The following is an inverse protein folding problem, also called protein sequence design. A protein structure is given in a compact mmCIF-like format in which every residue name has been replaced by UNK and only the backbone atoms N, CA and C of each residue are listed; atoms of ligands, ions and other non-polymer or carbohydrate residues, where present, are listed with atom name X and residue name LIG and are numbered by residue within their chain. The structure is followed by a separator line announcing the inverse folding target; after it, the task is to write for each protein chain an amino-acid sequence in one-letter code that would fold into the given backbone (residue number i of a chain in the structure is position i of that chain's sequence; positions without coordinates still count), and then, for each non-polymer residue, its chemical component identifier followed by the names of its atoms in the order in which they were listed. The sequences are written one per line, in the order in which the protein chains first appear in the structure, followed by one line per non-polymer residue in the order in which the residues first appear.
data_IF_023609941304
#
_entry.id   IF_023609941304
#
_cell.length_a   1.000
_cell.length_b   1.000
_cell.length_c   1.000
_cell.angle_alpha   90.00
_cell.angle_beta   90.00
_cell.angle_gamma   90.00
#
_symmetry.space_group_name_H-M   'P 1'
#
loop_
_entity.id
_entity.type
_entity.pdbx_description
1 polymer ?
#
# COMPACT_ATOMS: atom_id res chain seq x y z
N UNK A 1 -24.19 95.36 14.98
CA UNK A 1 -23.81 94.42 13.76
C UNK A 1 -24.44 92.97 13.90
N UNK A 2 -25.05 92.37 13.06
CA UNK A 2 -25.71 91.75 13.28
C UNK A 2 -25.07 90.14 12.93
N UNK A 3 -25.06 89.28 13.53
CA UNK A 3 -24.39 87.47 12.77
C UNK A 3 -25.51 87.45 12.18
N UNK A 4 -25.32 86.80 10.53
CA UNK A 4 -25.76 85.69 10.04
C UNK A 4 -26.38 84.36 10.47
N UNK A 5 -27.37 83.98 10.94
CA UNK A 5 -27.09 82.29 11.01
C UNK A 5 -27.53 81.66 9.84
N UNK A 6 -26.85 80.55 9.18
CA UNK A 6 -26.70 79.67 8.73
C UNK A 6 -26.83 78.05 9.16
N UNK A 7 -28.41 78.00 8.96
CA UNK A 7 -28.57 76.39 9.14
C UNK A 7 -28.27 75.60 8.09
N UNK A 8 -27.57 74.18 7.98
CA UNK A 8 -27.35 73.39 7.42
C UNK A 8 -28.13 72.21 7.87
N UNK A 9 -28.98 71.72 7.20
CA UNK A 9 -29.45 70.01 7.33
C UNK A 9 -28.46 69.07 6.84
N UNK A 10 -28.12 68.66 7.37
CA UNK A 10 -27.29 67.04 7.45
C UNK A 10 -27.97 66.43 6.71
N UNK A 11 -28.44 66.11 5.69
CA UNK A 11 -29.04 64.54 5.37
C UNK A 11 -28.31 63.40 5.76
N UNK A 12 -28.75 62.45 6.77
CA UNK A 12 -27.94 61.09 7.27
C UNK A 12 -28.34 60.33 5.75
N UNK A 13 -27.28 60.05 5.19
CA UNK A 13 -27.41 58.64 4.13
C UNK A 13 -26.74 57.15 4.83
N UNK A 14 -27.54 56.66 5.09
CA UNK A 14 -27.41 55.37 5.67
C UNK A 14 -26.80 54.42 4.32
N UNK A 15 -25.25 53.99 5.08
CA UNK A 15 -24.28 53.26 4.43
C UNK A 15 -24.67 52.28 4.90
N UNK A 16 -25.05 50.63 3.91
CA UNK A 16 -25.00 49.35 4.66
C UNK A 16 -23.95 48.82 4.96
N UNK A 17 -23.91 48.47 6.20
CA UNK A 17 -22.43 47.86 6.78
C UNK A 17 -22.32 46.29 6.31
N UNK A 18 -22.10 46.23 5.32
CA UNK A 18 -21.33 45.02 4.55
C UNK A 18 -20.41 44.40 5.50
N UNK A 19 -21.11 43.59 6.83
CA UNK A 19 -19.85 42.58 7.37
C UNK A 19 -19.60 41.50 6.43
N UNK A 20 -17.90 42.42 6.71
CA UNK A 20 -16.60 41.52 6.07
C UNK A 20 -16.46 40.44 7.19
N UNK A 21 -16.88 39.20 6.69
CA UNK A 21 -16.17 37.84 7.53
C UNK A 21 -14.61 38.21 7.30
N UNK A 22 -13.87 38.67 8.50
CA UNK A 22 -12.41 39.00 8.71
C UNK A 22 -12.21 37.51 9.17
N UNK A 23 -11.86 36.25 7.98
CA UNK A 23 -11.12 35.40 8.24
C UNK A 23 -9.65 35.85 9.51
N UNK A 24 -10.07 35.76 10.11
CA UNK A 24 -8.52 36.17 11.78
C UNK A 24 -7.35 34.90 11.24
N UNK A 25 -6.26 35.48 10.25
CA UNK A 25 -5.43 34.49 10.35
C UNK A 25 -4.10 34.67 11.52
N UNK A 26 -5.19 33.56 12.59
CA UNK A 26 -3.96 33.28 14.05
C UNK A 26 -2.66 33.10 12.94
N UNK A 27 -1.58 34.13 12.34
CA UNK A 27 -0.76 33.66 12.23
C UNK A 27 0.29 33.87 13.43
N UNK A 28 0.73 32.73 14.41
CA UNK A 28 1.80 32.71 15.32
C UNK A 28 2.93 33.01 14.68
N UNK A 29 3.69 34.36 15.18
CA UNK A 29 5.03 34.50 14.33
C UNK A 29 5.95 33.89 14.50
N UNK A 30 5.64 31.93 15.24
CA UNK A 30 6.64 31.23 15.40
C UNK A 30 6.96 30.09 14.29
N UNK A 31 5.94 30.06 13.47
CA UNK A 31 5.87 28.85 12.11
C UNK A 31 5.39 27.41 12.58
N UNK A 32 5.60 26.99 13.96
CA UNK A 32 4.83 26.13 14.61
C UNK A 32 3.68 26.23 14.90
N UNK A 33 2.81 25.01 13.65
CA UNK A 33 1.69 24.55 13.88
C UNK A 33 1.28 23.99 15.39
N UNK A 34 0.31 24.29 15.92
CA UNK A 34 -0.38 23.50 17.34
C UNK A 34 -0.87 22.48 17.44
N UNK A 35 -0.33 21.66 17.72
CA UNK A 35 -1.26 19.98 17.67
C UNK A 35 -2.50 19.81 17.71
N UNK A 36 -3.42 20.53 17.81
CA UNK A 36 -4.84 20.95 17.24
C UNK A 36 -4.53 21.01 15.62
N UNK A 37 -4.09 21.98 15.05
CA UNK A 37 -3.96 22.49 13.76
C UNK A 37 -3.24 21.35 12.60
N UNK A 38 -2.66 20.55 13.75
CA UNK A 38 -1.54 18.97 12.73
C UNK A 38 -2.75 17.93 12.53
N UNK A 39 -3.51 17.89 13.71
CA UNK A 39 -4.62 16.61 13.94
C UNK A 39 -6.06 17.52 12.47
N UNK A 40 -5.81 18.35 12.65
CA UNK A 40 -6.90 19.15 11.53
C UNK A 40 -6.33 18.54 10.09
N UNK A 41 -5.19 19.00 9.88
CA UNK A 41 -4.34 18.79 8.55
C UNK A 41 -4.10 17.17 8.10
N UNK A 42 -4.32 16.36 9.27
CA UNK A 42 -3.82 14.59 9.17
C UNK A 42 -5.49 14.55 8.74
N UNK A 43 -6.57 15.36 9.10
CA UNK A 43 -8.36 14.63 9.15
C UNK A 43 -7.77 14.67 7.67
N UNK A 44 -7.84 16.11 7.15
CA UNK A 44 -7.73 16.34 5.66
C UNK A 44 -7.15 15.18 4.58
N UNK A 45 -5.73 15.31 5.27
CA UNK A 45 -5.03 13.88 3.94
C UNK A 45 -5.35 12.73 4.24
N UNK A 46 -6.15 12.13 5.81
CA UNK A 46 -7.15 10.86 5.33
C UNK A 46 -8.25 11.11 4.54
N UNK A 47 -9.28 11.96 4.77
CA UNK A 47 -10.40 12.15 4.00
C UNK A 47 -10.16 11.93 1.88
N UNK A 48 -9.14 12.95 1.93
CA UNK A 48 -8.72 13.36 0.57
C UNK A 48 -8.49 11.08 -0.32
N UNK A 49 -7.65 10.79 0.98
CA UNK A 49 -6.89 9.37 0.79
C UNK A 49 -8.00 8.43 0.26
N UNK A 50 -8.95 8.56 1.39
CA UNK A 50 -10.58 7.75 1.76
C UNK A 50 -10.97 7.73 0.28
N UNK A 51 -11.16 8.97 -0.18
CA UNK A 51 -11.78 9.70 -1.41
C UNK A 51 -11.44 8.74 -2.74
N UNK A 52 -10.21 9.28 -2.78
CA UNK A 52 -9.31 8.49 -3.69
C UNK A 52 -9.33 6.97 -4.47
N UNK A 53 -9.23 6.15 -3.06
CA UNK A 53 -9.80 5.10 -2.84
C UNK A 53 -11.20 4.39 -3.48
N UNK A 54 -12.27 4.99 -2.72
CA UNK A 54 -13.57 4.70 -3.15
C UNK A 54 -13.61 5.42 -4.64
N UNK A 55 -13.16 6.26 -5.18
CA UNK A 55 -12.91 6.88 -6.45
C UNK A 55 -12.72 5.36 -7.45
N UNK A 56 -11.68 4.79 -7.05
CA UNK A 56 -10.39 3.91 -7.89
C UNK A 56 -11.35 2.38 -7.58
N UNK A 57 -12.63 1.96 -6.45
CA UNK A 57 -12.80 1.35 -5.96
C UNK A 57 -14.07 0.86 -6.68
N UNK A 58 -14.44 2.13 -7.42
CA UNK A 58 -15.83 2.25 -8.40
C UNK A 58 -15.44 2.11 -9.67
N UNK A 59 -14.38 2.35 -9.86
CA UNK A 59 -13.77 2.07 -11.42
C UNK A 59 -13.75 0.64 -11.60
N UNK A 60 -12.87 0.03 -10.46
CA UNK A 60 -12.43 -1.43 -10.41
C UNK A 60 -14.00 -1.86 -10.46
N UNK A 61 -15.16 -1.65 -9.84
CA UNK A 61 -16.58 -2.19 -9.91
C UNK A 61 -16.69 -2.57 -11.00
N UNK A 62 -17.18 -1.71 -11.98
CA UNK A 62 -17.46 -1.37 -13.43
C UNK A 62 -16.72 -2.33 -13.96
N UNK A 63 -15.60 -2.76 -14.10
CA UNK A 63 -14.63 -3.28 -15.02
C UNK A 63 -14.48 -4.67 -14.18
N UNK A 64 -16.09 -5.18 -13.50
CA UNK A 64 -15.55 -6.94 -13.29
C UNK A 64 -15.02 -7.93 -13.94
N UNK A 65 -15.32 -8.12 -15.30
CA UNK A 65 -15.04 -9.20 -15.91
C UNK A 65 -13.50 -9.08 -16.61
N UNK A 66 -13.07 -8.16 -16.10
CA UNK A 66 -11.47 -7.87 -16.70
C UNK A 66 -11.06 -8.48 -15.39
N UNK A 67 -11.54 -7.94 -13.92
CA UNK A 67 -10.87 -7.96 -12.51
C UNK A 67 -11.16 -9.37 -12.19
N UNK A 68 -12.06 -10.53 -12.44
CA UNK A 68 -12.64 -11.62 -11.95
C UNK A 68 -11.48 -12.66 -13.15
N UNK A 69 -12.02 -12.07 -14.59
CA UNK A 69 -11.71 -13.61 -15.81
C UNK A 69 -10.35 -13.74 -15.68
N UNK A 70 -9.61 -12.42 -16.14
CA UNK A 70 -8.23 -12.12 -16.50
C UNK A 70 -7.17 -11.83 -15.20
N UNK A 71 -7.94 -11.33 -14.21
CA UNK A 71 -6.70 -11.07 -12.71
C UNK A 71 -6.95 -12.22 -11.80
N UNK A 72 -7.81 -12.18 -11.13
CA UNK A 72 -8.08 -13.08 -9.72
C UNK A 72 -8.36 -14.24 -10.25
N UNK A 73 -8.89 -14.78 -11.33
CA UNK A 73 -8.64 -16.40 -11.50
C UNK A 73 -7.93 -16.68 -12.56
N UNK A 74 -7.13 -16.04 -13.09
CA UNK A 74 -5.47 -16.50 -13.87
C UNK A 74 -5.00 -17.24 -13.19
N UNK A 75 -4.65 -17.13 -12.09
CA UNK A 75 -3.21 -18.22 -11.12
C UNK A 75 -3.35 -19.45 -11.17
N UNK A 76 -5.34 -19.83 -11.29
CA UNK A 76 -5.25 -21.22 -11.00
C UNK A 76 -5.52 -21.76 -12.48
N UNK A 77 -5.45 -21.16 -13.95
CA UNK A 77 -5.16 -21.97 -14.64
C UNK A 77 -4.30 -22.44 -15.02
N UNK A 78 -3.78 -23.29 -15.69
CA UNK A 78 -2.70 -23.80 -16.05
C UNK A 78 -1.72 -23.15 -16.91
N UNK A 79 -1.92 -22.65 -17.95
CA UNK A 79 -1.73 -21.29 -18.66
C UNK A 79 -1.23 -20.04 -18.39
N UNK A 80 -1.37 -19.52 -17.41
CA UNK A 80 -0.95 -18.83 -16.71
C UNK A 80 0.72 -19.17 -16.27
N UNK A 81 1.28 -17.56 -17.22
CA UNK A 81 2.88 -17.69 -17.47
C UNK A 81 3.71 -18.12 -16.59
N UNK A 82 3.54 -17.45 -14.52
CA UNK A 82 4.02 -18.68 -13.36
C UNK A 82 4.17 -20.05 -13.74
N UNK A 83 3.03 -20.52 -14.21
CA UNK A 83 2.43 -21.86 -13.86
C UNK A 83 3.63 -22.85 -15.11
N UNK A 84 2.93 -22.29 -16.54
CA UNK A 84 3.95 -22.41 -17.49
C UNK A 84 5.21 -22.53 -17.73
N UNK A 85 5.91 -20.99 -16.66
CA UNK A 85 7.16 -21.06 -16.71
C UNK A 85 8.46 -22.16 -15.33
N UNK A 86 7.14 -22.76 -14.74
CA UNK A 86 7.47 -23.81 -13.61
C UNK A 86 7.80 -24.85 -14.24
N UNK A 87 6.21 -25.15 -14.75
CA UNK A 87 6.44 -26.45 -15.88
C UNK A 87 7.86 -26.74 -16.70
N UNK A 88 7.59 -25.57 -17.41
CA UNK A 88 9.38 -25.73 -18.25
C UNK A 88 10.63 -26.24 -17.49
N UNK A 89 10.63 -25.39 -16.59
CA UNK A 89 11.72 -25.46 -15.16
C UNK A 89 11.25 -26.92 -15.11
N UNK A 90 10.34 -27.29 -14.32
CA UNK A 90 10.75 -28.81 -14.02
C UNK A 90 10.82 -29.98 -15.17
N UNK A 91 10.61 -30.03 -16.19
CA UNK A 91 11.20 -30.46 -17.66
C UNK A 91 12.87 -30.42 -17.87
N UNK A 92 13.24 -29.31 -17.77
CA UNK A 92 15.22 -29.10 -17.47
C UNK A 92 15.56 -29.82 -16.68
N UNK A 93 14.70 -29.67 -14.92
CA UNK A 93 15.33 -30.09 -13.83
C UNK A 93 15.51 -31.59 -13.92
N UNK A 94 14.19 -32.28 -14.53
CA UNK A 94 13.52 -33.66 -14.22
C UNK A 94 12.95 -33.92 -13.13
N UNK A 95 12.58 -32.48 -12.20
CA UNK A 95 11.52 -32.65 -10.94
C UNK A 95 10.31 -32.84 -11.45
N UNK A 96 9.46 -33.02 -11.55
CA UNK A 96 7.76 -32.98 -11.73
C UNK A 96 6.71 -32.02 -10.56
N UNK A 97 7.45 -32.34 -9.06
CA UNK A 97 7.04 -31.26 -8.62
C UNK A 97 6.95 -30.59 -8.36
N UNK A 98 7.82 -29.75 -9.34
CA UNK A 98 8.06 -28.40 -9.97
C UNK A 98 6.55 -27.59 -10.65
N UNK A 99 6.04 -28.39 -11.35
CA UNK A 99 5.27 -28.30 -12.05
C UNK A 99 3.76 -28.14 -11.34
N UNK A 100 3.26 -27.00 -11.46
CA UNK A 100 2.03 -26.67 -10.15
C UNK A 100 0.70 -26.22 -11.11
N UNK A 101 -0.56 -26.58 -10.74
CA UNK A 101 -1.46 -26.06 -11.11
C UNK A 101 -2.29 -26.57 -12.41
N UNK A 102 -1.91 -27.80 -12.69
CA UNK A 102 -2.28 -28.53 -13.81
C UNK A 102 -3.48 -28.82 -13.86
N UNK A 103 -3.98 -29.54 -13.09
CA UNK A 103 -5.43 -29.38 -12.70
C UNK A 103 -6.26 -27.92 -12.23
N UNK A 104 -6.64 -27.62 -12.77
CA UNK A 104 -7.46 -26.01 -12.07
C UNK A 104 -8.91 -26.74 -11.14
N UNK A 105 -8.25 -25.98 -9.72
CA UNK A 105 -9.44 -25.86 -8.64
C UNK A 105 -10.91 -25.75 -8.85
N UNK A 106 -11.27 -26.62 -8.78
CA UNK A 106 -13.28 -26.34 -8.46
C UNK A 106 -13.35 -25.33 -8.10
N UNK A 107 -13.91 -24.19 -8.05
CA UNK A 107 -14.27 -22.84 -7.37
C UNK A 107 -16.09 -22.99 -6.75
N UNK A 108 -16.76 -23.34 -5.88
CA UNK A 108 -18.24 -23.19 -5.35
C UNK A 108 -18.15 -21.76 -5.14
N UNK A 109 -19.46 -21.62 -4.86
CA UNK A 109 -20.05 -20.58 -4.26
C UNK A 109 -21.15 -21.07 -3.01
N UNK A 110 -21.18 -21.02 -1.92
CA UNK A 110 -21.91 -21.56 -0.63
C UNK A 110 -22.83 -20.39 -0.28
N UNK A 111 -22.72 -19.37 -0.03
CA UNK A 111 -22.93 -18.48 0.45
C UNK A 111 -23.65 -17.44 -0.87
N UNK A 112 -25.15 -17.26 -0.50
CA UNK A 112 -26.27 -16.66 -1.29
C UNK A 112 -25.58 -15.18 -1.72
N UNK A 113 -24.87 -14.32 -0.73
CA UNK A 113 -23.97 -13.13 -1.12
C UNK A 113 -22.86 -13.17 -1.12
N UNK A 114 -22.24 -14.28 -0.86
CA UNK A 114 -20.91 -14.47 -1.43
C UNK A 114 -20.43 -13.85 -2.42
N UNK A 115 -20.96 -14.10 -4.10
CA UNK A 115 -20.04 -13.26 -4.81
C UNK A 115 -20.39 -11.78 -5.08
N UNK A 116 -21.41 -11.59 -4.41
CA UNK A 116 -21.37 -9.99 -4.55
C UNK A 116 -20.59 -9.61 -3.60
N UNK A 117 -20.44 -9.88 -2.22
CA UNK A 117 -19.29 -9.33 -1.02
C UNK A 117 -18.30 -9.42 -1.88
N UNK A 118 -17.53 -10.43 -2.32
CA UNK A 118 -16.64 -10.53 -2.84
C UNK A 118 -16.33 -9.65 -3.70
N UNK A 119 -17.27 -9.46 -4.61
CA UNK A 119 -16.95 -8.46 -5.62
C UNK A 119 -16.63 -6.65 -5.01
N UNK A 120 -17.65 -6.24 -3.69
CA UNK A 120 -17.37 -5.53 -3.18
C UNK A 120 -15.69 -5.49 -2.45
N UNK A 121 -15.30 -6.56 -2.16
CA UNK A 121 -13.97 -7.09 -1.53
C UNK A 121 -13.10 -6.59 -2.70
N UNK A 122 -13.12 -7.39 -3.85
CA UNK A 122 -12.03 -7.15 -4.47
C UNK A 122 -11.96 -5.74 -5.58
N UNK A 123 -13.15 -5.33 -5.55
CA UNK A 123 -12.98 -3.44 -6.11
C UNK A 123 -12.43 -2.83 -4.94
N UNK A 124 -12.79 -2.49 -4.01
CA UNK A 124 -12.17 -1.94 -2.42
C UNK A 124 -10.56 -1.89 -2.84
N UNK A 125 -9.65 -3.33 -2.83
CA UNK A 125 -8.75 -3.91 -2.79
C UNK A 125 -7.78 -3.27 -3.71
N UNK A 126 -8.79 -3.32 -5.16
CA UNK A 126 -8.38 -2.69 -6.54
C UNK A 126 -7.67 -1.38 -7.05
N UNK A 127 -8.76 -0.68 -6.02
CA UNK A 127 -9.17 0.72 -5.97
C UNK A 127 -8.17 1.20 -4.92
N UNK A 128 -7.75 -0.09 -3.83
CA UNK A 128 -6.45 0.89 -3.06
C UNK A 128 -5.09 0.69 -3.40
N UNK A 129 -4.84 -0.17 -4.72
CA UNK A 129 -3.61 -0.41 -5.04
C UNK A 129 -3.72 0.92 -6.66
N UNK A 130 -4.63 1.11 -7.04
CA UNK A 130 -4.68 2.35 -8.34
C UNK A 130 -4.72 3.24 -7.45
N UNK A 131 -5.35 3.48 -6.23
CA UNK A 131 -5.03 4.59 -5.54
C UNK A 131 -3.72 4.96 -5.11
N UNK A 132 -2.87 3.93 -5.15
CA UNK A 132 -2.22 3.95 -3.30
C UNK A 132 -0.71 5.19 -3.88
N UNK A 133 -0.56 5.28 -5.08
CA UNK A 133 0.69 6.54 -5.67
C UNK A 133 0.30 7.69 -4.58
N UNK A 134 -1.12 7.85 -5.02
CA UNK A 134 -1.95 9.32 -4.45
C UNK A 134 -2.03 8.94 -3.24
N UNK A 135 -2.52 8.51 -2.13
CA UNK A 135 -2.77 7.65 -0.84
C UNK A 135 -1.04 8.02 -0.47
N UNK A 136 -0.33 7.62 -0.91
CA UNK A 136 1.49 7.53 -0.27
C UNK A 136 1.84 9.10 -0.44
N UNK A 137 1.51 9.54 -1.42
CA UNK A 137 0.97 11.47 -1.70
C UNK A 137 0.92 12.19 -0.82
N UNK A 138 -0.50 11.80 -0.07
CA UNK A 138 -0.88 12.75 1.10
C UNK A 138 -0.07 11.98 2.26
N UNK A 139 -0.01 10.99 2.41
CA UNK A 139 0.73 10.63 3.62
C UNK A 139 1.98 10.75 3.68
N UNK A 140 3.10 11.59 2.70
CA UNK A 140 3.88 12.50 2.74
C UNK A 140 4.07 13.81 2.96
N UNK A 141 3.24 13.78 1.94
CA UNK A 141 2.58 15.70 2.33
C UNK A 141 2.45 15.91 4.32
N UNK A 142 1.63 14.84 4.78
CA UNK A 142 1.19 14.88 6.02
C UNK A 142 2.66 14.95 6.89
N UNK A 143 3.70 14.44 6.54
CA UNK A 143 5.30 14.07 7.50
C UNK A 143 5.98 15.29 6.39
N UNK A 144 5.77 15.87 5.67
CA UNK A 144 6.78 17.19 4.77
C UNK A 144 7.27 18.36 6.11
N UNK A 145 6.59 18.60 6.61
CA UNK A 145 6.58 19.60 7.53
C UNK A 145 7.50 19.24 8.44
N UNK A 146 7.55 18.28 9.08
CA UNK A 146 8.67 17.74 10.18
C UNK A 146 9.86 17.45 9.41
N UNK A 147 10.28 17.54 8.07
CA UNK A 147 11.56 17.63 7.35
C UNK A 147 12.01 19.00 7.14
N UNK A 148 13.54 19.08 6.89
CA UNK A 148 14.52 19.93 6.89
C UNK A 148 14.13 20.78 5.59
N UNK A 149 13.83 22.01 5.20
CA UNK A 149 14.03 22.50 4.08
C UNK A 149 14.63 21.55 2.76
N UNK A 150 15.95 21.76 3.14
CA UNK A 150 16.55 21.12 2.29
C UNK A 150 16.56 19.53 1.66
N UNK A 151 15.60 18.97 2.54
CA UNK A 151 15.31 17.89 2.07
C UNK A 151 13.89 17.47 1.56
N UNK A 152 12.85 18.66 1.24
CA UNK A 152 11.81 19.18 0.53
C UNK A 152 12.27 18.55 -1.25
N UNK A 153 12.88 18.59 -1.36
CA UNK A 153 13.63 18.41 -2.99
C UNK A 153 13.72 16.80 -3.29
N UNK A 154 13.75 16.31 -2.11
CA UNK A 154 13.83 14.55 -2.47
C UNK A 154 12.35 14.11 -2.07
N UNK A 155 11.21 14.23 -1.77
CA UNK A 155 9.58 13.98 -1.34
C UNK A 155 9.47 13.61 -2.52
N UNK A 156 9.61 14.19 -3.84
CA UNK A 156 9.28 13.18 -4.95
C UNK A 156 9.62 12.60 -5.79
N UNK A 157 10.85 12.02 -5.48
CA UNK A 157 11.59 10.71 -5.43
C UNK A 157 11.02 9.91 -4.60
N UNK A 158 11.31 9.83 -3.40
CA UNK A 158 10.30 8.60 -2.67
C UNK A 158 9.10 8.29 -2.95
N UNK A 159 8.04 9.29 -3.16
CA UNK A 159 7.36 9.06 -3.59
C UNK A 159 6.57 8.05 -4.88
N UNK A 160 7.63 8.05 -5.37
CA UNK A 160 7.86 7.49 -6.77
C UNK A 160 8.83 6.04 -6.83
N UNK A 161 9.28 6.12 -5.70
CA UNK A 161 9.94 4.97 -5.32
C UNK A 161 9.32 4.28 -4.50
N UNK A 162 8.35 4.57 -3.76
CA UNK A 162 7.05 3.61 -2.98
C UNK A 162 6.54 3.53 -3.91
N UNK A 163 5.57 4.19 -4.63
CA UNK A 163 4.87 3.82 -5.44
C UNK A 163 5.36 2.75 -6.72
N UNK A 164 6.64 2.32 -7.21
CA UNK A 164 7.14 1.74 -7.71
C UNK A 164 7.54 0.10 -6.58
N UNK A 165 8.03 0.66 -5.26
CA UNK A 165 7.93 -1.07 -4.98
C UNK A 165 7.31 -1.49 -4.35
N UNK A 166 6.14 -1.26 -4.13
CA UNK A 166 4.56 -1.59 -3.76
C UNK A 166 4.09 -2.20 -4.89
N UNK A 167 3.82 -1.47 -6.09
CA UNK A 167 3.41 -2.46 -7.17
C UNK A 167 4.64 -3.42 -7.31
N UNK A 168 5.57 -3.36 -7.39
CA UNK A 168 7.04 -4.81 -7.75
C UNK A 168 6.65 -5.95 -6.72
N UNK A 169 5.97 -5.42 -5.04
CA UNK A 169 5.74 -6.50 -4.41
C UNK A 169 4.04 -7.08 -4.58
N UNK A 170 3.20 -5.62 -5.02
CA UNK A 170 1.81 -6.98 -5.71
C UNK A 170 1.75 -7.92 -6.48
N UNK A 171 3.07 -7.16 -7.59
CA UNK A 171 3.49 -8.58 -8.77
C UNK A 171 4.02 -9.43 -8.11
N UNK A 172 5.41 -9.16 -7.28
CA UNK A 172 5.82 -10.27 -6.76
C UNK A 172 4.27 -11.62 -5.81
N UNK A 173 3.71 -11.12 -4.99
CA UNK A 173 2.58 -11.00 -4.47
C UNK A 173 1.93 -12.24 -5.53
N UNK A 174 1.56 -11.39 -6.69
CA UNK A 174 0.33 -12.46 -7.44
C UNK A 174 1.20 -13.03 -8.25
N UNK A 175 1.90 -13.12 -8.53
CA UNK A 175 2.73 -14.07 -10.16
C UNK A 175 3.21 -14.76 -9.30
N UNK A 176 4.25 -15.00 -7.91
CA UNK A 176 4.70 -15.70 -7.35
C UNK A 176 4.58 -16.62 -6.39
N UNK A 177 3.63 -16.31 -5.70
CA UNK A 177 3.32 -15.99 -4.20
C UNK A 177 1.36 -16.84 -4.36
N UNK A 178 1.01 -16.47 -5.44
CA UNK A 178 -0.34 -16.62 -5.34
C UNK A 178 -0.58 -17.71 -5.88
N UNK A 179 0.33 -18.47 -7.07
CA UNK A 179 0.16 -19.53 -7.89
C UNK A 179 0.64 -20.73 -6.24
N UNK A 180 1.24 -20.65 -6.32
CA UNK A 180 1.80 -21.36 -5.66
C UNK A 180 1.06 -21.74 -3.80
N UNK A 181 0.75 -20.86 -3.72
CA UNK A 181 -0.37 -20.78 -2.19
C UNK A 181 -1.79 -21.73 -2.82
N UNK A 182 -1.97 -21.26 -4.36
CA UNK A 182 -3.33 -22.10 -4.57
C UNK A 182 -2.95 -23.46 -4.78
N UNK A 183 -1.84 -23.47 -5.64
CA UNK A 183 -1.53 -25.21 -5.54
C UNK A 183 -1.33 -25.59 -4.45
N UNK A 184 -0.89 -25.31 -3.38
CA UNK A 184 -0.28 -25.82 -2.00
C UNK A 184 -1.56 -26.00 -1.24
N UNK A 185 -2.38 -25.04 -1.14
CA UNK A 185 -3.68 -25.27 -0.20
C UNK A 185 -5.10 -26.23 -1.47
N UNK A 186 -4.70 -25.52 -2.64
CA UNK A 186 -5.46 -26.83 -3.37
C UNK A 186 -5.04 -28.56 -3.73
N UNK A 187 -4.09 -28.82 -3.22
CA UNK A 187 -3.25 -30.42 -3.61
C UNK A 187 -3.59 -30.78 -2.17
N UNK A 188 -3.34 -30.23 -0.75
CA UNK A 188 -3.07 -30.80 0.51
C UNK A 188 -4.17 -31.45 0.99
N UNK A 189 -4.43 -32.99 1.29
CA UNK A 189 -5.21 -33.89 1.68
C UNK A 189 -4.68 -34.38 3.05
N UNK A 190 -5.98 -33.87 3.90
CA UNK A 190 -5.64 -35.11 5.30
C UNK A 190 -5.91 -36.57 5.00
N UNK A 191 -6.41 -36.90 4.05
CA UNK A 191 -7.13 -38.34 3.95
C UNK A 191 -8.04 -38.10 2.41
N UNK A 192 -7.61 -39.72 1.28
CA UNK A 192 -7.83 -39.22 0.50
C UNK A 192 -9.82 -39.78 0.20
N UNK A 193 -9.97 -39.90 1.85
CA UNK A 193 -11.57 -39.55 1.84
C UNK A 193 -12.33 -38.02 1.33
N UNK A 194 -11.20 -37.43 1.73
CA UNK A 194 -12.00 -35.84 1.48
C UNK A 194 -11.41 -34.79 -0.01
N UNK A 195 -12.70 -34.66 -0.64
CA UNK A 195 -12.34 -34.27 -1.16
C UNK A 195 -12.51 -32.81 -1.42
N UNK A 196 -11.30 -31.73 -2.12
CA UNK A 196 -11.41 -30.15 -1.15
C UNK A 196 -12.15 -29.73 -2.18
N UNK A 197 -13.23 -28.80 -1.63
CA UNK A 197 -14.48 -28.17 -2.33
C UNK A 197 -13.76 -26.36 -1.61
N UNK A 198 -13.48 -25.82 -2.88
CA UNK A 198 -12.69 -24.05 -2.50
C UNK A 198 -13.80 -23.54 -2.76
N UNK A 199 -14.26 -22.59 -1.66
CA UNK A 199 -14.99 -21.84 -1.61
C UNK A 199 -14.47 -20.42 -2.36
N UNK A 200 -14.87 -20.00 -3.06
CA UNK A 200 -14.46 -18.10 -4.30
C UNK A 200 -14.20 -17.29 -3.07
N UNK A 201 -14.75 -17.31 -2.03
CA UNK A 201 -14.50 -16.24 -1.18
C UNK A 201 -13.27 -16.35 -0.50
N UNK A 202 -13.19 -17.91 -0.42
CA UNK A 202 -11.99 -17.76 0.59
C UNK A 202 -10.78 -17.67 -0.19
N UNK A 203 -10.64 -18.26 -1.83
CA UNK A 203 -10.18 -18.31 -2.83
C UNK A 203 -9.28 -16.84 -2.91
N UNK A 204 -10.12 -16.13 -3.05
CA UNK A 204 -10.12 -14.57 -3.35
C UNK A 204 -9.53 -13.84 -2.24
N UNK A 205 -10.13 -14.38 -1.60
CA UNK A 205 -9.40 -13.43 0.21
C UNK A 205 -8.01 -13.67 0.25
N UNK A 206 -7.41 -15.26 -0.08
CA UNK A 206 -5.81 -15.64 -0.03
C UNK A 206 -5.17 -15.03 -1.49
N UNK A 207 -5.59 -14.97 -2.43
CA UNK A 207 -4.92 -13.66 -3.79
C UNK A 207 -4.60 -12.29 -3.24
N UNK A 208 -5.84 -11.99 -3.07
CA UNK A 208 -5.50 -10.51 -2.23
C UNK A 208 -5.06 -10.25 -1.33
N UNK A 209 -5.22 -10.89 -0.14
CA UNK A 209 -4.51 -11.14 0.83
C UNK A 209 -2.62 -10.77 0.69
N UNK A 210 -2.53 -12.08 0.13
CA UNK A 210 -0.84 -12.09 -0.44
C UNK A 210 -0.74 -11.05 -1.45
N UNK A 211 -1.00 -10.89 -2.22
CA UNK A 211 -0.49 -9.74 -3.05
C UNK A 211 -0.71 -8.50 -2.24
N UNK A 212 -1.49 -8.04 -1.13
CA UNK A 212 -1.40 -6.54 -0.44
C UNK A 212 -0.07 -6.75 0.55
N UNK A 213 -0.23 -8.40 1.09
CA UNK A 213 0.58 -7.90 2.33
C UNK A 213 2.48 -8.28 1.66
N UNK A 214 2.45 -8.87 0.43
CA UNK A 214 3.57 -8.57 -0.35
C UNK A 214 3.75 -6.91 -0.74
N UNK A 215 2.61 -6.36 -1.10
CA UNK A 215 3.21 -5.01 -1.57
C UNK A 215 3.38 -4.13 -0.53
N UNK A 216 2.91 -4.41 0.72
CA UNK A 216 3.42 -3.66 2.05
C UNK A 216 4.09 -3.96 3.07
N UNK A 217 5.14 -5.31 2.33
CA UNK A 217 6.02 -6.10 3.19
C UNK A 217 7.16 -5.33 2.31
N UNK A 218 7.09 -5.16 0.63
CA UNK A 218 7.88 -4.32 -0.39
C UNK A 218 8.04 -2.61 0.03
N UNK A 219 7.48 -1.86 1.12
CA UNK A 219 7.88 -0.59 1.73
C UNK A 219 8.91 -0.84 2.67
N UNK A 220 9.54 -1.62 3.15
CA UNK A 220 10.49 -1.70 4.08
C UNK A 220 11.40 -0.68 3.49
N UNK A 221 12.49 -1.19 2.72
CA UNK A 221 13.20 0.33 2.27
C UNK A 221 12.80 1.48 2.44
N UNK A 222 11.73 2.16 2.65
CA UNK A 222 11.04 3.09 2.25
C UNK A 222 10.99 3.64 4.43
N UNK A 223 10.32 2.92 4.74
CA UNK A 223 10.81 2.82 6.45
C UNK A 223 11.83 3.04 6.64
N UNK A 224 12.68 2.30 6.35
CA UNK A 224 14.11 2.49 6.90
C UNK A 224 14.37 3.67 6.19
N UNK A 225 14.62 3.90 4.84
CA UNK A 225 14.94 5.20 4.87
C UNK A 225 14.37 6.30 5.69
N UNK A 226 13.07 6.52 5.87
CA UNK A 226 12.57 7.65 6.92
C UNK A 226 13.25 7.47 8.22
N UNK A 227 13.19 6.39 8.85
CA UNK A 227 13.89 6.12 9.86
C UNK A 227 15.23 6.44 9.84
N UNK A 228 16.12 6.24 9.24
CA UNK A 228 17.33 6.79 9.16
C UNK A 228 17.64 8.20 8.64
N UNK A 229 16.64 8.57 8.11
CA UNK A 229 16.37 9.94 7.94
C UNK A 229 16.36 11.18 9.34
N UNK A 230 15.37 10.67 10.08
CA UNK A 230 15.10 11.35 11.25
C UNK A 230 15.92 10.99 12.69
N UNK A 231 17.29 10.14 12.05
CA UNK A 231 18.23 9.63 13.20
C UNK A 231 17.38 8.29 13.75
N UNK A 232 16.30 7.46 13.95
CA UNK A 232 16.45 6.59 14.93
C UNK A 232 17.22 5.10 14.75
N UNK A 233 16.94 4.91 13.10
CA UNK A 233 17.73 3.81 13.01
C UNK A 233 19.08 4.43 12.15
N UNK A 234 20.47 3.71 12.45
CA UNK A 234 21.30 3.63 12.13
C UNK A 234 21.81 2.54 11.34
N UNK A 235 22.94 2.85 10.36
CA UNK A 235 23.17 1.44 9.44
C UNK A 235 24.13 0.75 10.38
N UNK A 236 24.96 0.88 11.22
CA UNK A 236 25.54 0.00 12.15
C UNK A 236 24.28 -0.56 13.43
N UNK A 237 23.52 -0.05 13.49
CA UNK A 237 22.66 -1.20 14.48
C UNK A 237 22.24 -2.00 13.57
N UNK A 238 21.46 -1.70 12.40
CA UNK A 238 21.17 -2.76 11.41
C UNK A 238 22.08 -3.55 11.23
N UNK A 239 23.04 -3.71 10.38
CA UNK A 239 24.02 -4.61 10.77
C UNK A 239 24.84 -5.24 11.46
N UNK A 240 24.85 -4.56 13.26
CA UNK A 240 24.73 -5.46 14.21
C UNK A 240 23.59 -6.57 14.53
N UNK A 241 22.39 -6.01 14.20
CA UNK A 241 21.18 -6.82 14.41
C UNK A 241 20.58 -7.63 13.33
N UNK A 242 21.33 -8.20 12.58
CA UNK A 242 20.82 -8.60 10.89
C UNK A 242 20.21 -9.54 11.17
N UNK A 243 20.96 -10.70 11.93
CA UNK A 243 20.59 -11.74 12.76
C UNK A 243 19.06 -11.90 13.55
N UNK A 244 19.36 -11.04 13.96
CA UNK A 244 17.47 -10.89 14.20
C UNK A 244 16.58 -10.45 13.09
N UNK A 245 17.03 -9.30 12.41
CA UNK A 245 16.25 -9.11 11.24
C UNK A 245 15.72 -10.10 10.37
N UNK A 246 16.90 -11.62 10.24
CA UNK A 246 16.76 -12.67 9.56
C UNK A 246 15.50 -13.20 10.20
N UNK A 247 15.50 -13.67 11.37
CA UNK A 247 14.21 -14.02 11.67
C UNK A 247 12.87 -13.31 11.77
N UNK A 248 13.20 -11.85 12.01
CA UNK A 248 11.72 -11.31 11.85
C UNK A 248 11.68 -11.31 10.24
N UNK A 249 12.10 -11.40 9.22
CA UNK A 249 11.62 -11.56 8.36
C UNK A 249 11.23 -13.15 7.91
N UNK A 250 11.93 -14.16 8.31
CA UNK A 250 11.03 -15.46 8.58
C UNK A 250 9.94 -15.59 8.71
N UNK A 251 9.04 -14.82 9.71
CA UNK A 251 8.05 -14.86 10.96
C UNK A 251 7.31 -13.88 9.89
N UNK A 252 7.53 -12.56 9.02
CA UNK A 252 7.05 -12.25 8.33
C UNK A 252 6.16 -13.30 7.13
N UNK A 253 7.66 -13.59 6.57
CA UNK A 253 7.38 -14.54 5.09
C UNK A 253 6.10 -15.66 5.76
N UNK A 254 6.00 -16.21 6.84
CA UNK A 254 5.58 -16.94 7.15
C UNK A 254 3.73 -16.37 7.19
N UNK A 255 3.99 -15.77 8.25
CA UNK A 255 2.80 -14.85 8.08
C UNK A 255 1.91 -14.65 6.55
N UNK A 256 2.85 -14.07 5.70
CA UNK A 256 2.26 -13.39 4.29
C UNK A 256 1.64 -15.48 3.49
N UNK A 257 2.47 -16.18 3.60
CA UNK A 257 2.67 -17.34 2.82
C UNK A 257 1.47 -18.32 3.55
N UNK A 258 1.21 -20.11 3.11
CA UNK A 258 0.61 -21.05 3.53
C UNK A 258 1.35 -21.47 4.32
N UNK A 259 1.13 -22.14 5.42
CA UNK A 259 2.21 -23.31 5.91
C UNK A 259 3.18 -24.15 5.51
N UNK A 260 3.61 -23.57 4.42
CA UNK A 260 4.51 -24.72 3.44
C UNK A 260 6.29 -24.12 3.50
N UNK A 261 7.12 -25.06 3.69
CA UNK A 261 8.52 -24.33 3.53
C UNK A 261 9.21 -24.07 2.44
N UNK A 262 8.39 -24.55 1.20
CA UNK A 262 9.05 -24.61 -0.26
C UNK A 262 9.17 -22.50 -0.18
N UNK A 263 7.84 -22.15 -0.28
CA UNK A 263 6.87 -20.96 -0.34
C UNK A 263 7.39 -19.96 0.81
N UNK A 264 7.93 -20.19 2.02
CA UNK A 264 8.20 -19.45 3.09
C UNK A 264 9.98 -19.27 2.44
N UNK A 265 11.08 -20.60 2.21
CA UNK A 265 11.97 -19.81 1.54
C UNK A 265 12.05 -18.67 0.32
N UNK A 266 11.42 -19.47 -0.42
CA UNK A 266 11.20 -18.17 -1.81
C UNK A 266 10.77 -16.84 -1.41
N UNK A 267 9.69 -16.62 -0.60
CA UNK A 267 9.49 -15.28 -0.41
C UNK A 267 10.47 -14.73 0.86
N UNK A 268 11.11 -15.64 1.29
CA UNK A 268 11.92 -15.02 2.64
C UNK A 268 13.46 -14.11 1.94
N UNK A 269 13.66 -14.64 0.38
CA UNK A 269 14.85 -14.62 -0.30
C UNK A 269 14.95 -12.98 -1.35
N UNK A 270 13.54 -12.71 -1.49
CA UNK A 270 13.64 -10.98 -2.20
C UNK A 270 13.40 -10.26 -0.69
N UNK A 271 12.61 -10.19 0.76
CA UNK A 271 12.57 -10.03 1.84
C UNK A 271 14.27 -9.43 2.54
N UNK A 272 14.77 -10.64 2.50
CA UNK A 272 16.21 -10.44 2.56
C UNK A 272 17.19 -9.33 2.06
N UNK A 273 16.66 -9.56 0.36
CA UNK A 273 17.53 -8.50 -0.30
C UNK A 273 16.73 -7.38 -0.33
N UNK A 274 15.69 -7.16 0.16
CA UNK A 274 14.78 -5.52 1.04
C UNK A 274 15.63 -5.20 1.72
N UNK A 275 16.11 -6.23 2.92
CA UNK A 275 16.46 -5.87 3.87
C UNK A 275 17.78 -4.68 3.95
N UNK A 276 18.87 -5.80 2.85
CA UNK A 276 20.19 -5.10 2.56
C UNK A 276 20.64 -4.39 1.67
N UNK A 277 19.02 -4.08 1.02
CA UNK A 277 19.07 -2.50 0.14
C UNK A 277 19.08 -1.62 1.35
N UNK A 278 18.21 -2.53 1.97
CA UNK A 278 17.30 -0.74 3.37
C UNK A 278 18.85 -0.55 4.21
N UNK A 279 19.99 -1.39 4.72
CA UNK A 279 20.81 -1.16 4.83
C UNK A 279 21.50 -0.02 4.20
N UNK A 280 21.78 -0.37 2.72
CA UNK A 280 22.72 0.40 1.67
C UNK A 280 21.75 1.97 1.81
N UNK A 281 20.58 2.05 1.64
CA UNK A 281 20.00 3.44 1.31
C UNK A 281 20.24 4.13 2.88
N UNK A 282 19.57 3.63 3.93
CA UNK A 282 20.46 3.83 5.34
C UNK A 282 21.71 4.59 5.49
N UNK A 283 22.82 4.19 5.25
CA UNK A 283 24.15 4.53 5.06
C UNK A 283 24.06 5.82 3.59
N UNK A 284 23.76 5.47 3.18
CA UNK A 284 24.00 6.78 1.73
C UNK A 284 23.16 8.21 2.58
N UNK A 285 21.63 7.85 3.20
CA UNK A 285 21.15 8.78 3.85
C UNK A 285 22.10 9.48 5.17
N UNK A 286 22.93 8.77 6.03
CA UNK A 286 23.00 9.45 7.01
C UNK A 286 24.90 9.95 6.61
N UNK A 287 25.31 9.87 5.91
CA UNK A 287 26.41 9.88 5.03
C UNK A 287 25.85 11.40 4.34
N UNK A 288 25.37 11.70 3.48
CA UNK A 288 24.16 13.04 2.90
C UNK A 288 24.14 13.87 4.33
N UNK A 289 23.43 13.78 5.70
CA UNK A 289 23.58 14.15 6.96
C UNK A 289 24.72 14.64 7.14
N UNK A 290 25.84 14.12 7.24
CA UNK A 290 26.95 14.77 7.86
C UNK A 290 27.80 15.12 7.13
N UNK A 291 27.93 15.47 5.66
CA UNK A 291 28.16 16.11 4.82
C UNK A 291 27.22 17.69 4.37
#
# INVERSE_FOLDING_TARGET
LKPKFYLSLHASTMAPIMAGKSKAKNSNPDGEMTFLQHLEELRWHIIRSLVAIVIGAIVAFMFKDIIFDHIILAPNNPDFITNRLLCRLADMVNVPLLCINQNPVELISIKLTGQFTTHITISLVAGLILAFPYVFREFWSFFRPALYEKERKYARGAVTMASLLFLAGIIFGYFIIAPLSINFLGTYRVSDLVTNQINITSYIGSVTSVALASGITFELPIVVFFLARIGVLTPEFMRKYRRHAIVVVLVVAAVITPPDVFSLILVSIPLLILYEVSIFLAARVVRQREA
#
